data_IF_966932286902
#
_entry.id   IF_966932286902
#
_cell.length_a   1.000
_cell.length_b   1.000
_cell.length_c   1.000
_cell.angle_alpha   90.00
_cell.angle_beta   90.00
_cell.angle_gamma   90.00
#
_symmetry.space_group_name_H-M   'P 1'
#
loop_
_entity.id
_entity.type
_entity.pdbx_description
1 polymer ?
#
# COMPACT_ATOMS: atom_id res chain seq x y z
N UNK A 1 -18.44 -26.50 -12.11
CA UNK A 1 -17.54 -25.25 -11.89
C UNK A 1 -16.88 -25.54 -10.07
N UNK A 2 -16.01 -24.66 -10.20
CA UNK A 2 -15.25 -24.55 -9.06
C UNK A 2 -15.87 -23.30 -7.99
N UNK A 3 -16.20 -23.68 -6.75
CA UNK A 3 -16.98 -22.86 -6.25
C UNK A 3 -16.59 -21.62 -6.68
N UNK A 4 -17.43 -20.64 -6.31
CA UNK A 4 -17.64 -19.10 -6.55
C UNK A 4 -16.38 -18.66 -5.20
N UNK A 5 -15.72 -17.96 -5.37
CA UNK A 5 -14.53 -16.94 -4.42
C UNK A 5 -15.33 -16.18 -3.16
N UNK A 6 -15.12 -16.63 -1.66
CA UNK A 6 -15.51 -15.85 -0.86
C UNK A 6 -14.92 -14.98 -0.17
N UNK A 7 -15.22 -13.59 -0.08
CA UNK A 7 -14.51 -12.46 0.82
C UNK A 7 -15.23 -11.98 1.94
N UNK A 8 -14.42 -11.78 3.05
CA UNK A 8 -14.65 -11.26 3.89
C UNK A 8 -14.14 -10.09 4.42
N UNK A 9 -14.83 -9.09 4.23
CA UNK A 9 -14.76 -7.15 3.95
C UNK A 9 -14.71 -6.60 5.64
N UNK A 10 -13.57 -6.59 6.44
CA UNK A 10 -13.62 -5.94 7.38
C UNK A 10 -13.25 -4.44 7.52
N UNK A 11 -14.07 -3.76 8.03
CA UNK A 11 -14.14 -2.43 7.65
C UNK A 11 -15.49 -1.60 6.43
N UNK A 12 -16.05 -0.85 6.85
CA UNK A 12 -17.64 -0.27 6.06
C UNK A 12 -17.05 1.20 6.07
N UNK A 13 -15.26 1.92 6.34
CA UNK A 13 -14.93 2.98 5.64
C UNK A 13 -15.39 2.97 4.12
N UNK A 14 -14.51 4.20 3.71
CA UNK A 14 -14.37 4.43 2.06
C UNK A 14 -13.64 3.11 1.46
N UNK A 15 -12.53 2.80 2.03
CA UNK A 15 -11.36 2.04 1.25
C UNK A 15 -12.10 0.32 0.98
N UNK A 16 -12.79 -0.11 2.51
CA UNK A 16 -13.38 -0.82 2.67
C UNK A 16 -14.63 -1.05 1.66
N UNK A 17 -15.52 -0.14 1.24
CA UNK A 17 -16.61 0.07 0.26
C UNK A 17 -15.80 -0.48 -1.30
N UNK A 18 -14.56 0.72 -1.55
CA UNK A 18 -14.27 0.42 -2.78
C UNK A 18 -13.57 -1.38 -3.05
N UNK A 19 -13.20 -1.70 -2.26
CA UNK A 19 -12.69 -3.27 -2.13
C UNK A 19 -13.78 -4.09 -2.25
N UNK A 20 -14.78 -3.67 -1.17
CA UNK A 20 -15.72 -5.22 -1.47
C UNK A 20 -16.40 -4.52 -2.88
N UNK A 21 -16.16 -3.19 -3.74
CA UNK A 21 -17.53 -3.16 -5.01
C UNK A 21 -16.24 -3.74 -5.68
N UNK A 22 -15.53 -3.69 -5.87
CA UNK A 22 -14.58 -4.20 -6.70
C UNK A 22 -14.18 -5.72 -6.65
N UNK A 23 -14.38 -6.32 -5.79
CA UNK A 23 -14.94 -7.69 -5.39
C UNK A 23 -15.90 -8.13 -6.17
N UNK A 24 -16.74 -7.39 -6.01
CA UNK A 24 -17.84 -7.78 -6.27
C UNK A 24 -18.21 -7.47 -7.89
N UNK A 25 -17.35 -6.68 -8.37
CA UNK A 25 -17.11 -6.68 -10.14
C UNK A 25 -16.67 -8.05 -10.90
N UNK A 26 -15.58 -8.43 -9.85
CA UNK A 26 -14.60 -9.37 -9.80
C UNK A 26 -15.07 -10.72 -9.92
N UNK A 27 -16.87 -10.90 -9.56
CA UNK A 27 -17.52 -12.15 -9.72
C UNK A 27 -17.25 -12.51 -7.87
N UNK A 28 -16.60 -12.07 -7.24
CA UNK A 28 -16.46 -12.81 -5.94
C UNK A 28 -17.68 -12.58 -5.15
N UNK A 29 -17.70 -13.47 -4.05
CA UNK A 29 -19.32 -13.08 -3.04
C UNK A 29 -18.58 -12.61 -2.09
N UNK A 30 -19.22 -11.05 -1.45
CA UNK A 30 -18.69 -10.58 -0.17
C UNK A 30 -19.48 -10.22 0.64
N UNK A 31 -19.23 -10.53 1.67
CA UNK A 31 -19.37 -10.39 3.39
C UNK A 31 -18.86 -9.28 4.24
N UNK A 32 -19.59 -8.25 4.62
CA UNK A 32 -19.23 -7.11 4.62
C UNK A 32 -19.31 -6.45 6.25
N UNK A 33 -18.60 -6.33 7.04
CA UNK A 33 -18.47 -5.91 8.53
C UNK A 33 -17.77 -4.65 8.70
N UNK A 34 -18.36 -4.28 10.13
CA UNK A 34 -17.53 -3.26 10.57
C UNK A 34 -17.52 -3.72 11.99
N UNK A 35 -15.92 -3.19 12.91
CA UNK A 35 -16.15 -3.22 14.30
C UNK A 35 -16.88 -1.78 15.04
N UNK A 36 -17.04 -0.91 14.33
CA UNK A 36 -18.41 -0.23 14.53
C UNK A 36 -20.23 -0.33 14.61
N UNK A 37 -20.80 -1.19 15.25
CA UNK A 37 -22.32 -1.83 14.85
C UNK A 37 -22.89 -0.69 14.71
N UNK A 38 -22.71 0.87 13.99
CA UNK A 38 -23.48 1.55 13.74
C UNK A 38 -23.26 1.82 12.17
N UNK A 39 -21.62 1.17 11.78
CA UNK A 39 -21.40 1.63 10.45
C UNK A 39 -21.87 0.52 9.21
N UNK A 40 -22.37 -1.01 10.16
CA UNK A 40 -22.50 -1.92 8.89
C UNK A 40 -23.89 -2.35 9.85
N UNK A 41 -24.88 -2.73 8.81
CA UNK A 41 -25.81 -3.72 9.17
C UNK A 41 -25.55 -5.14 10.24
N UNK A 42 -24.41 -5.48 9.51
CA UNK A 42 -23.26 -6.88 10.08
C UNK A 42 -22.18 -6.44 10.93
N UNK A 43 -22.81 -6.57 12.00
CA UNK A 43 -21.84 -6.11 13.48
C UNK A 43 -20.48 -7.76 13.45
N UNK A 44 -19.71 -7.57 14.09
CA UNK A 44 -18.40 -8.92 13.99
C UNK A 44 -19.03 -10.13 14.99
N UNK A 45 -20.17 -10.04 15.01
CA UNK A 45 -20.22 -11.31 15.76
C UNK A 45 -20.26 -12.58 14.31
N UNK A 46 -19.46 -12.48 13.73
CA UNK A 46 -19.24 -13.67 12.46
C UNK A 46 -18.05 -13.46 11.93
N UNK A 47 -16.88 -13.50 12.37
CA UNK A 47 -15.72 -13.49 12.02
C UNK A 47 -15.02 -14.87 11.07
N UNK A 48 -15.41 -15.99 11.50
CA UNK A 48 -15.83 -17.06 11.39
C UNK A 48 -16.55 -17.37 9.99
N UNK A 49 -17.19 -16.61 9.38
CA UNK A 49 -17.37 -16.66 8.47
C UNK A 49 -16.55 -17.15 6.78
N UNK A 50 -17.19 -18.49 6.48
CA UNK A 50 -15.88 -18.93 5.25
C UNK A 50 -15.24 -17.92 4.42
N UNK A 51 -14.51 -17.69 4.46
CA UNK A 51 -13.48 -16.64 2.97
C UNK A 51 -12.48 -17.08 2.68
N UNK A 52 -11.84 -16.96 1.43
CA UNK A 52 -10.92 -17.51 0.64
C UNK A 52 -9.95 -16.50 0.99
N UNK A 53 -10.36 -14.73 1.00
CA UNK A 53 -10.17 -13.53 0.78
C UNK A 53 -10.22 -12.84 1.90
N UNK A 54 -9.22 -12.12 2.75
CA UNK A 54 -9.54 -11.71 4.13
C UNK A 54 -9.45 -10.04 3.92
N UNK A 55 -10.15 -9.51 3.76
CA UNK A 55 -9.30 -8.06 3.52
C UNK A 55 -10.00 -7.15 4.94
N UNK A 56 -8.91 -6.49 5.36
CA UNK A 56 -8.97 -5.45 6.53
C UNK A 56 -8.30 -4.48 6.03
N UNK A 57 -9.67 -3.40 6.02
CA UNK A 57 -9.45 -2.03 5.66
C UNK A 57 -10.49 -1.18 6.67
N UNK A 58 -10.01 -1.06 8.06
CA UNK A 58 -10.58 -0.63 8.95
C UNK A 58 -9.14 0.52 9.57
N UNK A 59 -9.31 1.59 10.52
CA UNK A 59 -8.09 2.42 11.15
C UNK A 59 -6.80 1.59 11.56
N UNK A 60 -5.83 2.17 11.15
CA UNK A 60 -4.40 0.87 11.62
C UNK A 60 -4.10 0.27 13.06
N UNK A 61 -4.76 1.17 13.67
CA UNK A 61 -4.69 0.72 15.27
C UNK A 61 -5.28 -1.15 15.56
N UNK A 62 -6.19 -1.13 14.44
CA UNK A 62 -6.82 -2.47 14.94
C UNK A 62 -6.90 -3.36 13.80
N UNK A 63 -5.68 -3.21 13.06
CA UNK A 63 -5.20 -3.80 12.05
C UNK A 63 -4.35 -5.68 12.42
N UNK A 64 -3.68 -4.88 13.60
CA UNK A 64 -2.95 -6.20 14.00
C UNK A 64 -3.82 -7.11 14.74
N UNK A 65 -4.99 -6.65 15.42
CA UNK A 65 -6.02 -7.86 16.38
C UNK A 65 -6.94 -8.37 15.45
N UNK A 66 -7.45 -7.63 14.16
CA UNK A 66 -8.22 -7.88 12.97
C UNK A 66 -7.20 -9.25 12.69
N UNK A 67 -5.83 -8.87 12.19
CA UNK A 67 -5.06 -10.19 11.37
C UNK A 67 -5.28 -11.31 12.46
N UNK A 68 -4.81 -10.75 13.78
CA UNK A 68 -4.13 -12.33 14.56
C UNK A 68 -5.79 -13.37 14.86
N UNK A 69 -6.75 -12.32 14.86
CA UNK A 69 -8.30 -13.61 15.47
C UNK A 69 -8.71 -13.75 13.81
N UNK A 70 -8.48 -13.01 12.96
CA UNK A 70 -8.65 -13.68 11.36
C UNK A 70 -7.77 -14.93 10.85
N UNK A 71 -6.62 -14.95 11.60
CA UNK A 71 -5.66 -15.81 11.43
C UNK A 71 -6.00 -17.19 12.49
N UNK A 72 -6.39 -16.75 13.25
CA UNK A 72 -6.39 -18.08 14.27
C UNK A 72 -7.90 -18.42 13.99
N UNK A 73 -8.79 -18.42 13.44
CA UNK A 73 -9.87 -19.16 12.60
C UNK A 73 -9.15 -19.58 11.04
N UNK A 74 -8.56 -19.14 10.34
CA UNK A 74 -9.06 -19.45 8.82
C UNK A 74 -6.86 -20.20 8.21
N UNK A 75 -6.43 -19.91 9.37
CA UNK A 75 -4.78 -19.98 9.18
C UNK A 75 -4.22 -19.64 7.63
N UNK A 76 -3.64 -20.62 7.48
CA UNK A 76 -2.82 -20.42 6.07
C UNK A 76 -3.40 -20.53 4.40
N UNK A 77 -5.12 -21.08 4.98
CA UNK A 77 -5.62 -21.43 3.72
C UNK A 77 -6.51 -20.43 3.26
N UNK A 78 -6.66 -18.96 4.14
CA UNK A 78 -7.08 -17.74 3.20
C UNK A 78 -5.87 -16.86 2.60
N UNK A 79 -6.42 -16.09 1.92
CA UNK A 79 -5.35 -14.44 1.33
C UNK A 79 -5.57 -13.75 2.64
N UNK A 80 -5.33 -12.85 2.76
CA UNK A 80 -5.03 -11.35 3.77
C UNK A 80 -4.15 -10.29 2.84
N UNK A 81 -5.37 -9.59 2.81
CA UNK A 81 -5.55 -8.53 2.27
C UNK A 81 -5.91 -7.26 3.37
N UNK A 82 -4.53 -6.49 3.72
CA UNK A 82 -4.36 -5.67 4.67
C UNK A 82 -4.29 -4.28 4.08
N UNK A 83 -4.83 -3.25 4.29
CA UNK A 83 -4.71 -1.55 3.85
C UNK A 83 -3.38 -0.82 4.28
N UNK A 84 -2.86 -0.36 3.92
CA UNK A 84 -1.82 0.70 4.54
C UNK A 84 -2.26 1.78 5.54
N UNK A 85 -1.43 2.30 6.11
CA UNK A 85 -0.21 1.28 6.64
C UNK A 85 -0.47 -0.49 7.54
N UNK A 86 -0.04 -1.57 7.14
CA UNK A 86 -0.35 -2.81 7.52
C UNK A 86 -0.40 -2.63 8.72
N UNK A 87 0.35 -1.67 9.84
CA UNK A 87 0.75 -1.69 11.16
C UNK A 87 1.67 -0.58 11.73
N UNK A 88 0.89 -0.35 13.20
CA UNK A 88 1.89 1.07 13.71
C UNK A 88 3.39 0.66 14.06
N UNK A 89 4.14 -0.48 13.96
CA UNK A 89 5.59 -0.57 14.37
C UNK A 89 5.83 -1.78 13.63
N UNK A 90 7.57 -1.78 13.37
CA UNK A 90 7.86 -2.96 13.46
C UNK A 90 7.71 -4.47 13.70
N UNK A 91 7.62 -3.99 14.94
CA UNK A 91 7.87 -5.82 15.83
C UNK A 91 6.10 -6.70 15.80
N UNK A 92 4.80 -5.29 15.70
CA UNK A 92 3.95 -6.14 14.98
C UNK A 92 3.94 -6.77 13.41
N UNK A 93 4.83 -6.07 12.44
CA UNK A 93 4.59 -6.01 11.28
C UNK A 93 5.73 -7.63 11.27
N UNK A 94 6.40 -7.96 11.78
CA UNK A 94 7.13 -8.94 11.48
C UNK A 94 6.40 -10.40 12.26
N UNK A 95 5.65 -9.92 13.20
CA UNK A 95 5.14 -11.14 14.05
C UNK A 95 3.90 -11.38 12.89
N UNK A 96 3.38 -10.69 12.06
CA UNK A 96 2.48 -10.79 10.77
C UNK A 96 3.27 -11.55 9.91
N UNK A 97 4.82 -10.84 9.43
CA UNK A 97 4.85 -11.93 8.39
C UNK A 97 5.94 -13.21 8.79
N UNK A 98 6.35 -13.72 10.52
CA UNK A 98 6.55 -14.89 10.90
C UNK A 98 5.26 -15.71 10.49
N UNK A 99 3.99 -15.38 10.46
CA UNK A 99 2.62 -16.18 10.69
C UNK A 99 2.85 -17.34 9.12
N UNK A 100 3.70 -16.43 8.11
CA UNK A 100 4.03 -17.19 7.06
C UNK A 100 2.59 -17.01 6.12
N UNK A 101 1.50 -16.67 6.55
CA UNK A 101 0.32 -15.84 5.68
C UNK A 101 0.41 -15.76 4.08
N UNK A 102 -0.50 -15.59 3.01
CA UNK A 102 -0.10 -15.15 2.00
C UNK A 102 -0.63 -13.87 2.36
N UNK A 103 0.48 -12.86 2.42
CA UNK A 103 -0.43 -11.62 2.60
C UNK A 103 -0.04 -10.02 1.05
N UNK A 104 -1.39 -9.82 0.89
CA UNK A 104 -1.05 -8.30 0.49
C UNK A 104 -1.71 -7.44 0.77
N UNK A 105 -1.10 -6.18 0.22
CA UNK A 105 -0.95 -5.11 1.33
C UNK A 105 -1.39 -3.89 0.33
N UNK A 106 -2.43 -3.24 0.67
CA UNK A 106 -2.71 -1.93 0.21
C UNK A 106 -2.03 -1.05 -0.63
N UNK A 107 -0.95 -1.03 -1.53
CA UNK A 107 0.38 -0.67 -2.30
C UNK A 107 -0.41 0.13 -3.47
N UNK A 108 -1.52 0.41 -4.15
CA UNK A 108 -2.61 0.47 -4.94
C UNK A 108 -1.39 1.30 -6.41
N UNK A 109 -0.39 2.12 -5.66
CA UNK A 109 0.13 2.77 -6.54
C UNK A 109 0.88 1.61 -7.80
N UNK A 110 1.27 0.69 -7.03
CA UNK A 110 2.49 -0.32 -8.03
C UNK A 110 1.42 -0.91 -9.41
N UNK A 111 -0.11 -0.56 -9.16
CA UNK A 111 -0.66 -0.94 -10.27
C UNK A 111 -1.27 0.24 -11.38
N UNK A 112 -0.41 1.51 -10.90
CA UNK A 112 -0.64 2.45 -11.52
C UNK A 112 -0.35 2.20 -12.98
N UNK A 113 -0.41 2.36 -14.07
CA UNK A 113 0.33 2.74 -15.69
C UNK A 113 0.84 4.02 -15.38
N UNK A 114 0.96 5.06 -14.93
CA UNK A 114 1.93 6.05 -14.63
C UNK A 114 3.46 5.68 -14.13
N UNK A 115 3.04 5.12 -12.96
CA UNK A 115 3.94 4.30 -12.19
C UNK A 115 5.19 2.98 -12.96
N UNK A 116 4.29 2.67 -13.48
CA UNK A 116 4.21 1.47 -14.78
C UNK A 116 4.94 2.38 -16.02
N UNK A 117 5.41 3.01 -15.87
CA UNK A 117 6.28 3.99 -17.04
C UNK A 117 7.25 4.73 -16.75
N UNK A 118 6.73 5.30 -15.14
CA UNK A 118 8.16 5.50 -14.52
C UNK A 118 8.90 4.53 -14.39
N UNK A 119 8.76 3.57 -13.78
CA UNK A 119 9.48 2.00 -13.95
C UNK A 119 10.21 2.18 -14.95
N UNK A 120 10.06 1.70 -16.05
CA UNK A 120 10.06 1.63 -17.55
C UNK A 120 11.93 2.67 -17.88
N UNK A 121 11.85 3.90 -17.14
CA UNK A 121 12.39 4.93 -17.80
C UNK A 121 13.62 4.62 -16.65
N UNK A 122 13.42 4.24 -14.86
CA UNK A 122 14.36 4.11 -14.14
C UNK A 122 15.03 2.72 -14.86
N UNK A 123 14.24 1.54 -15.24
CA UNK A 123 15.22 0.39 -15.43
C UNK A 123 16.04 0.48 -16.56
N UNK A 124 16.26 1.57 -17.22
CA UNK A 124 16.56 2.24 -18.83
C UNK A 124 18.13 2.43 -18.17
N UNK A 125 18.36 2.87 -17.45
CA UNK A 125 19.29 3.44 -16.78
C UNK A 125 19.75 4.63 -15.43
N UNK A 126 20.71 5.53 -15.22
CA UNK A 126 20.80 6.44 -14.84
C UNK A 126 19.40 7.58 -14.25
N UNK A 127 19.24 7.26 -13.05
CA UNK A 127 17.88 7.81 -12.86
C UNK A 127 18.18 9.71 -11.98
N UNK A 128 17.54 10.99 -11.79
CA UNK A 128 17.36 11.37 -10.64
C UNK A 128 15.64 11.76 -10.42
N UNK A 129 15.01 11.59 -9.70
CA UNK A 129 13.71 11.11 -9.55
C UNK A 129 13.60 12.49 -8.08
N UNK A 130 12.64 13.17 -8.55
CA UNK A 130 11.94 14.33 -7.71
C UNK A 130 10.49 13.77 -7.60
N UNK A 131 9.77 14.22 -6.44
CA UNK A 131 8.52 13.72 -5.72
C UNK A 131 8.49 14.76 -4.86
N UNK A 132 7.44 15.69 -5.66
CA UNK A 132 6.48 16.38 -4.01
C UNK A 132 5.30 16.20 -4.12
N UNK A 133 4.46 15.95 -2.38
CA UNK A 133 3.51 15.26 -2.08
C UNK A 133 2.72 16.52 -1.23
N UNK A 134 1.70 16.90 -1.82
CA UNK A 134 0.87 17.76 -0.78
C UNK A 134 -0.27 16.97 -0.96
N UNK A 135 -0.59 16.88 0.61
CA UNK A 135 -1.92 15.59 1.03
C UNK A 135 -2.87 16.31 2.39
N UNK A 136 -3.93 16.18 2.30
CA UNK A 136 -5.00 16.31 3.83
C UNK A 136 -4.73 15.33 4.78
N UNK A 137 -3.75 14.46 4.86
CA UNK A 137 -3.45 13.35 5.82
C UNK A 137 -3.58 13.17 6.97
N UNK A 138 -4.30 12.45 7.54
CA UNK A 138 -4.48 11.69 9.13
C UNK A 138 -2.99 12.15 9.76
N UNK A 139 -3.73 13.38 10.72
CA UNK A 139 -2.75 14.13 11.56
C UNK A 139 -2.31 13.14 12.25
N UNK A 140 -2.60 11.73 12.91
CA UNK A 140 -2.59 10.83 14.00
C UNK A 140 -1.98 9.71 13.50
N UNK A 141 -1.67 9.08 12.03
CA UNK A 141 -0.40 8.25 12.03
C UNK A 141 0.99 8.96 10.98
N UNK A 142 0.53 10.49 10.75
CA UNK A 142 1.78 11.32 10.44
C UNK A 142 1.72 10.93 8.98
N UNK A 143 2.26 12.18 8.09
CA UNK A 143 2.75 12.39 6.59
C UNK A 143 3.45 10.95 5.94
N UNK A 144 4.21 10.71 6.75
CA UNK A 144 4.84 9.80 6.05
C UNK A 144 4.04 8.50 5.95
N UNK A 145 3.65 7.45 7.41
CA UNK A 145 3.11 6.26 7.32
C UNK A 145 1.86 6.78 6.75
N UNK A 146 0.94 7.56 7.03
CA UNK A 146 -0.22 7.29 6.23
C UNK A 146 -0.36 7.66 4.58
N UNK A 147 0.43 9.04 3.92
CA UNK A 147 0.16 9.03 2.19
C UNK A 147 2.18 8.53 2.08
N UNK A 148 2.95 8.85 2.84
CA UNK A 148 4.23 8.65 2.23
C UNK A 148 4.66 7.31 2.32
N UNK A 149 4.13 6.75 2.81
CA UNK A 149 4.51 4.94 2.51
C UNK A 149 4.20 4.24 1.53
N UNK A 150 3.33 5.21 0.34
CA UNK A 150 3.67 4.70 -0.98
C UNK A 150 4.59 5.47 -1.78
N UNK A 151 5.36 6.01 -1.48
CA UNK A 151 5.80 6.68 -2.40
C UNK A 151 7.33 6.45 -1.58
N UNK A 152 7.74 5.94 -0.57
CA UNK A 152 8.16 4.74 -0.06
C UNK A 152 8.65 3.09 -0.63
N UNK A 153 7.71 2.96 -0.79
CA UNK A 153 7.43 1.44 -1.57
C UNK A 153 7.62 1.63 -3.00
N UNK A 154 6.97 2.83 -3.79
CA UNK A 154 7.67 2.34 -5.05
C UNK A 154 9.02 2.07 -5.52
N UNK A 155 9.66 3.22 -5.08
CA UNK A 155 11.41 3.07 -5.76
C UNK A 155 11.86 1.63 -4.79
N UNK A 156 11.63 1.31 -3.70
CA UNK A 156 11.83 0.07 -3.20
C UNK A 156 11.00 -1.24 -3.94
N UNK A 157 10.14 -1.03 -3.93
CA UNK A 157 9.53 -2.28 -5.33
C UNK A 157 10.50 -2.45 -6.90
N UNK A 158 10.66 -0.87 -7.21
CA UNK A 158 11.28 -1.06 -8.62
C UNK A 158 12.39 -1.60 -8.56
N UNK A 159 14.03 -1.29 -7.22
CA UNK A 159 14.81 -0.88 -7.09
C UNK A 159 15.87 -1.85 -5.79
N UNK A 160 14.80 -2.36 -5.23
CA UNK A 160 15.15 -3.03 -3.85
C UNK A 160 16.06 -2.15 -2.82
N UNK A 161 16.26 -2.21 -2.28
CA UNK A 161 17.16 -1.27 -1.24
C UNK A 161 17.59 -0.54 -1.74
N UNK A 162 18.02 0.55 -1.09
CA UNK A 162 19.04 1.26 -1.36
C UNK A 162 19.73 1.42 -0.83
N UNK A 163 21.29 1.71 -1.13
CA UNK A 163 22.37 1.34 -0.37
C UNK A 163 22.71 2.47 0.80
N UNK A 164 21.93 3.73 0.84
CA UNK A 164 21.58 4.78 2.09
C UNK A 164 20.64 5.58 2.06
N UNK A 165 20.09 6.13 2.96
CA UNK A 165 19.16 7.39 2.62
C UNK A 165 19.47 8.63 3.90
N UNK A 166 18.76 9.73 3.83
CA UNK A 166 18.52 10.77 4.55
C UNK A 166 17.36 11.53 5.02
N UNK A 167 17.10 11.63 5.76
CA UNK A 167 15.73 12.17 6.14
C UNK A 167 15.55 13.26 6.94
N UNK A 168 14.71 14.00 6.83
CA UNK A 168 14.94 15.34 8.04
C UNK A 168 13.18 15.76 7.56
N UNK A 169 12.61 16.07 9.02
CA UNK A 169 11.10 16.47 8.49
C UNK A 169 10.66 16.91 9.85
N UNK A 170 9.26 16.68 10.25
CA UNK A 170 8.47 16.36 11.28
C UNK A 170 6.84 15.87 11.28
N UNK A 171 6.01 16.01 12.00
CA UNK A 171 4.83 14.94 11.68
C UNK A 171 4.05 15.38 10.34
N UNK A 172 4.60 16.98 9.93
CA UNK A 172 3.33 17.35 9.12
C UNK A 172 4.39 17.69 7.62
N UNK A 173 5.57 17.41 7.63
CA UNK A 173 6.87 17.28 6.71
C UNK A 173 7.75 16.36 6.76
N UNK A 174 8.09 16.17 5.59
CA UNK A 174 9.26 15.33 4.97
C UNK A 174 10.14 15.74 4.23
N UNK A 175 11.36 15.32 4.02
CA UNK A 175 12.26 15.01 2.88
C UNK A 175 13.23 13.82 3.16
N UNK A 176 13.00 13.29 2.06
CA UNK A 176 13.24 12.24 2.36
C UNK A 176 14.48 11.64 0.57
N UNK A 177 15.78 11.22 1.17
CA UNK A 177 16.23 11.18 -0.34
C UNK A 177 16.68 9.43 0.08
N UNK A 178 17.07 8.69 -1.02
CA UNK A 178 16.94 7.41 -1.53
C UNK A 178 18.17 7.22 -2.41
N UNK A 179 19.80 6.77 -2.04
CA UNK A 179 20.59 6.92 -2.64
C UNK A 179 20.65 5.07 -3.01
N UNK A 180 20.65 5.25 -4.47
CA UNK A 180 20.89 4.56 -5.48
C UNK A 180 22.29 3.88 -6.35
N UNK A 181 22.62 2.73 -6.47
CA UNK A 181 23.51 2.95 -7.36
C UNK A 181 23.54 3.62 -9.18
N UNK A 182 22.56 3.41 -8.98
CA UNK A 182 22.29 4.10 -10.35
C UNK A 182 21.62 5.78 -10.60
N UNK A 183 21.11 6.18 -9.81
CA UNK A 183 20.79 7.46 -9.26
C UNK A 183 19.81 7.42 -7.76
N UNK A 184 18.98 8.96 -7.79
CA UNK A 184 18.96 9.01 -6.42
C UNK A 184 17.22 9.32 -6.70
N UNK A 185 16.58 9.02 -5.42
CA UNK A 185 15.03 9.35 -5.22
C UNK A 185 14.88 10.22 -4.14
N UNK A 186 14.42 11.45 -4.19
CA UNK A 186 14.06 12.34 -3.63
C UNK A 186 12.26 12.46 -3.34
N UNK A 187 12.05 12.32 -2.53
CA UNK A 187 10.73 12.56 -1.57
C UNK A 187 10.42 13.81 -0.40
N UNK A 188 9.50 14.58 -1.16
CA UNK A 188 8.96 15.85 -0.41
C UNK A 188 7.30 15.72 -0.02
N UNK A 189 7.27 15.72 1.55
CA UNK A 189 5.99 15.66 1.62
C UNK A 189 5.73 16.97 2.50
N UNK A 190 4.53 17.63 2.07
CA UNK A 190 3.96 18.07 3.06
C UNK A 190 2.14 18.44 3.42
N UNK A 191 1.59 18.42 4.47
CA UNK A 191 0.69 18.22 5.05
C UNK A 191 -0.34 19.41 4.58
N UNK A 192 -1.18 19.30 3.37
CA UNK A 192 -2.22 20.83 3.13
C UNK A 192 -3.68 20.54 3.53
N UNK A 193 -4.38 21.10 2.68
CA UNK A 193 -5.92 20.98 2.75
C UNK A 193 -6.21 20.06 1.48
N UNK A 194 -5.37 20.19 0.51
CA UNK A 194 -5.49 19.26 -0.71
C UNK A 194 -4.66 18.66 -0.87
N UNK A 195 -4.53 16.78 -1.86
CA UNK A 195 -4.58 16.24 -2.31
C UNK A 195 -3.61 16.88 -3.40
N UNK A 196 -2.57 16.70 -3.86
CA UNK A 196 -0.99 16.60 -5.41
C UNK A 196 -0.10 15.90 -4.77
N UNK A 197 0.13 15.51 -6.18
CA UNK A 197 1.85 15.01 -6.29
C UNK A 197 2.33 15.80 -7.49
N UNK A 198 3.59 16.44 -7.44
CA UNK A 198 4.60 16.52 -8.52
C UNK A 198 5.29 15.55 -8.24
N UNK A 199 5.44 14.99 -9.73
CA UNK A 199 6.86 14.71 -10.13
C UNK A 199 7.69 14.69 -11.63
N UNK A 200 8.52 14.13 -10.87
CA UNK A 200 9.68 14.73 -12.27
C UNK A 200 11.05 13.18 -12.16
N UNK A 201 11.28 12.65 -13.42
CA UNK A 201 12.52 11.64 -13.60
C UNK A 201 13.28 12.79 -14.57
N UNK A 202 14.52 12.84 -14.26
CA UNK A 202 15.48 13.45 -15.27
C UNK A 202 16.26 12.49 -15.40
N UNK A 203 16.24 11.81 -16.73
CA UNK A 203 17.47 11.42 -17.19
C UNK A 203 18.65 11.53 -17.54
N UNK A 204 19.47 10.51 -17.47
CA UNK A 204 21.04 11.88 -18.18
C UNK A 204 20.92 12.42 -19.50
N UNK A 205 21.48 13.52 -18.93
CA UNK A 205 21.92 14.49 -20.51
C UNK A 205 21.95 13.30 -21.68
N UNK A 206 21.13 13.90 -22.72
CA UNK A 206 21.26 13.45 -23.64
C UNK A 206 20.29 11.64 -24.32
N UNK A 207 19.64 11.29 -23.69
CA UNK A 207 19.08 9.96 -23.61
C UNK A 207 17.24 10.20 -23.29
N UNK A 208 17.15 10.71 -22.58
CA UNK A 208 15.64 11.63 -22.70
C UNK A 208 15.55 13.08 -22.40
N UNK A 209 14.54 13.12 -23.07
CA UNK A 209 13.90 14.50 -22.38
C UNK A 209 12.70 14.32 -21.13
N UNK A 210 12.88 14.59 -19.63
CA UNK A 210 12.66 13.76 -18.20
C UNK A 210 10.84 13.91 -18.39
N UNK A 211 11.00 12.91 -17.96
CA UNK A 211 9.19 13.19 -17.44
C UNK A 211 8.63 14.16 -16.42
N UNK A 212 7.87 14.85 -16.36
CA UNK A 212 7.57 15.51 -15.43
C UNK A 212 5.58 15.70 -15.59
N UNK A 213 5.22 15.30 -14.50
CA UNK A 213 3.85 15.34 -14.67
C UNK A 213 2.94 16.09 -12.94
N UNK A 214 1.53 16.42 -13.02
CA UNK A 214 1.47 16.52 -11.79
C UNK A 214 0.14 15.65 -11.73
N UNK A 215 -0.29 15.76 -10.27
CA UNK A 215 -1.40 15.12 -10.41
C UNK A 215 -2.36 16.05 -9.35
N UNK A 216 -3.72 16.17 -9.43
CA UNK A 216 -4.66 16.59 -8.49
C UNK A 216 -5.39 15.57 -7.66
N UNK A 217 -5.93 15.42 -6.87
CA UNK A 217 -6.77 14.50 -5.67
C UNK A 217 -7.99 14.28 -6.64
N UNK A 218 -8.59 14.87 -7.51
CA UNK A 218 -9.20 14.34 -8.67
C UNK A 218 -9.55 13.30 -9.91
N UNK A 219 -8.04 13.66 -10.28
CA UNK A 219 -7.63 12.75 -11.35
C UNK A 219 -7.11 11.26 -10.93
N UNK A 220 -6.84 11.20 -9.62
CA UNK A 220 -6.29 10.56 -8.75
C UNK A 220 -6.91 9.28 -8.89
N UNK A 221 -8.43 9.73 -8.77
CA UNK A 221 -9.65 8.80 -8.37
C UNK A 221 -10.31 7.99 -9.67
N UNK A 222 -9.93 8.47 -11.12
CA UNK A 222 -10.31 7.95 -12.12
C UNK A 222 -9.31 6.64 -12.19
N UNK A 223 -8.17 6.64 -11.97
CA UNK A 223 -7.17 5.47 -11.99
C UNK A 223 -7.73 4.31 -11.59
N UNK A 224 -8.27 2.52 -12.36
CA UNK A 224 -8.29 1.82 -12.00
C UNK A 224 -7.18 0.75 -11.10
N UNK A 225 -6.68 1.41 -10.63
CA UNK A 225 -5.72 0.87 -9.86
C UNK A 225 -5.97 0.16 -8.85
N UNK A 226 -7.42 0.64 -7.74
CA UNK A 226 -7.83 0.06 -6.52
C UNK A 226 -8.53 -1.46 -7.13
N UNK A 227 -8.69 -1.45 -8.78
CA UNK A 227 -9.52 -2.56 -9.37
C UNK A 227 -8.32 -3.71 -9.52
N UNK A 228 -7.64 -3.21 -10.27
CA UNK A 228 -6.15 -4.05 -10.40
C UNK A 228 -5.47 -4.38 -9.67
N UNK A 229 -5.85 -3.99 -8.62
CA UNK A 229 -5.23 -4.36 -7.36
C UNK A 229 -6.14 -5.21 -7.23
N UNK A 230 -7.10 -5.73 -6.75
CA UNK A 230 -8.37 -6.25 -6.16
C UNK A 230 -8.08 -7.38 -7.12
N UNK A 231 -7.93 -7.23 -8.80
CA UNK A 231 -7.99 -8.41 -9.29
C UNK A 231 -6.54 -8.81 -8.82
N UNK A 232 -5.46 -8.28 -8.71
CA UNK A 232 -4.42 -9.37 -8.72
C UNK A 232 -4.30 -10.26 -7.18
N UNK A 233 -5.11 -9.73 -6.54
CA UNK A 233 -5.18 -10.79 -5.06
C UNK A 233 -6.50 -11.98 -5.71
N UNK A 234 -7.62 -11.97 -6.12
CA UNK A 234 -8.68 -12.81 -7.11
C UNK A 234 -7.80 -13.74 -7.91
N UNK A 235 -7.06 -13.47 -9.02
CA UNK A 235 -6.08 -14.37 -9.77
C UNK A 235 -5.54 -15.10 -8.95
N UNK A 236 -5.09 -15.05 -8.10
CA UNK A 236 -4.12 -15.80 -6.84
C UNK A 236 -4.53 -16.64 -6.32
N UNK A 237 -5.69 -16.16 -5.76
CA UNK A 237 -6.82 -17.12 -4.93
C UNK A 237 -7.06 -17.97 -5.97
N UNK A 238 -7.15 -18.12 -7.02
CA UNK A 238 -7.83 -18.60 -7.90
C UNK A 238 -6.49 -19.42 -8.90
N UNK A 239 -5.29 -19.58 -8.55
CA UNK A 239 -4.30 -20.09 -8.89
C UNK A 239 -3.66 -20.12 -10.33
N UNK A 240 -4.06 -18.74 -11.01
CA UNK A 240 -3.72 -18.39 -12.42
C UNK A 240 -3.22 -17.30 -11.83
N UNK A 241 -2.57 -17.09 -10.97
CA UNK A 241 -1.27 -16.09 -10.79
C UNK A 241 -0.25 -16.18 -9.84
N UNK A 242 0.93 -16.46 -9.80
CA UNK A 242 1.65 -16.97 -9.01
C UNK A 242 1.83 -15.58 -8.15
N UNK A 243 2.28 -15.84 -6.84
CA UNK A 243 2.49 -15.16 -5.37
C UNK A 243 3.06 -13.67 -6.12
N UNK A 244 2.78 -12.70 -6.18
CA UNK A 244 3.06 -11.57 -6.39
C UNK A 244 4.12 -11.04 -6.32
N UNK A 245 5.27 -10.65 -7.31
CA UNK A 245 6.79 -10.43 -7.52
C UNK A 245 7.34 -9.82 -6.34
N UNK A 246 6.84 -9.25 -5.43
CA UNK A 246 6.93 -8.48 -3.91
C UNK A 246 7.27 -9.28 -3.14
N UNK A 247 8.59 -10.02 -3.16
CA UNK A 247 9.18 -10.73 -1.71
C UNK A 247 8.45 -10.07 -0.28
N UNK A 248 7.99 -10.72 0.69
CA UNK A 248 7.73 -10.23 1.93
C UNK A 248 9.19 -9.55 2.32
N UNK A 249 10.30 -9.34 2.08
CA UNK A 249 11.40 -9.01 2.15
C UNK A 249 11.65 -7.59 1.63
N UNK A 250 10.92 -7.43 0.63
CA UNK A 250 10.62 -5.82 -0.12
C UNK A 250 9.56 -5.24 0.44
N UNK A 251 8.26 -5.72 1.54
CA UNK A 251 7.62 -5.25 1.75
C UNK A 251 8.44 -5.23 3.63
N UNK A 252 9.16 -5.90 3.82
CA UNK A 252 9.98 -5.82 5.51
C UNK A 252 10.46 -4.45 5.03
N UNK A 253 11.28 -4.22 3.92
CA UNK A 253 12.53 -3.25 3.91
C UNK A 253 11.71 -1.81 3.56
N UNK A 254 10.34 -2.09 3.17
CA UNK A 254 9.50 -0.82 2.94
C UNK A 254 9.02 -0.26 4.54
N UNK A 255 8.55 -0.93 5.39
CA UNK A 255 8.18 -0.90 6.35
C UNK A 255 8.88 -0.35 7.55
N UNK A 256 10.38 -1.16 7.12
CA UNK A 256 11.39 -0.84 8.31
C UNK A 256 12.18 0.98 8.36
N UNK A 257 12.17 1.10 6.81
CA UNK A 257 12.92 2.39 6.21
C UNK A 257 11.51 3.09 6.62
N UNK A 258 10.21 3.61 6.33
CA UNK A 258 9.23 4.01 6.60
C UNK A 258 9.34 4.45 8.32
N UNK A 259 9.43 3.48 9.15
CA UNK A 259 9.73 3.56 10.52
C UNK A 259 10.84 4.24 10.98
N UNK A 260 11.66 4.13 10.89
CA UNK A 260 13.18 4.94 10.64
C UNK A 260 13.46 6.09 10.87
N UNK A 261 12.47 6.17 9.27
CA UNK A 261 12.20 7.69 9.20
C UNK A 261 10.84 8.26 9.59
N UNK A 262 10.18 8.03 9.95
CA UNK A 262 9.00 8.49 11.07
C UNK A 262 9.96 8.64 12.37
N UNK A 263 10.40 7.49 13.38
CA UNK A 263 11.05 7.58 14.57
C UNK A 263 12.44 9.05 14.24
N UNK A 264 12.59 9.03 13.06
CA UNK A 264 13.54 10.15 13.14
C UNK A 264 13.26 11.49 12.81
N UNK A 265 12.10 11.74 12.20
CA UNK A 265 11.06 12.93 12.15
C UNK A 265 10.81 13.63 13.54
N UNK A 266 10.73 12.32 14.95
CA UNK A 266 9.79 12.47 16.26
C UNK A 266 10.77 12.57 17.04
N UNK A 267 11.70 12.53 17.23
CA UNK A 267 13.10 12.76 17.86
C UNK A 267 13.59 14.15 17.98
#
# INVERSE_FOLDING_TARGET
MPGSLKALVVGCGYMGKIHSANLRKLGVEVFQFDVVKEKCESYLENLAHPADILVIATPIETHYRIFSELYEIHGNEAIYFIEKPVVDNSGKFRKILETGADIFVGHQLRYSMFYGMIRKEIESGSFDVEMEIRSPSDPRAGLILDTGIHFVDLPIYYLGSPESFEARGNRNSFDLILHYNQGVWRIRGELKDYYRIDFSVNGKKGVSDGISMSFDGREFRDLDFYYEEMKDVVLYAMGERKRPRISLESLMKTYELAFEVAEKMLS
#
